data_IF_976898056272
#
_entry.id   IF_976898056272
#
_cell.length_a   1.000
_cell.length_b   1.000
_cell.length_c   1.000
_cell.angle_alpha   90.00
_cell.angle_beta   90.00
_cell.angle_gamma   90.00
#
_symmetry.space_group_name_H-M   'P 1'
#
loop_
_entity.id
_entity.type
_entity.pdbx_description
1 polymer ?
#
# COMPACT_ATOMS: atom_id res chain seq x y z
N UNK A 1 3.64 -26.86 4.60
CA UNK A 1 3.21 -26.41 3.57
C UNK A 1 4.54 -25.44 2.15
N UNK A 2 4.24 -25.93 1.17
CA UNK A 2 5.25 -25.85 0.23
C UNK A 2 4.38 -23.98 0.16
N UNK A 3 5.58 -23.11 -0.07
CA UNK A 3 5.02 -21.75 -0.71
C UNK A 3 5.43 -21.79 -2.13
N UNK A 4 3.76 -21.24 -1.91
CA UNK A 4 3.58 -20.78 -4.05
C UNK A 4 4.70 -19.56 -3.87
N UNK A 5 4.97 -20.30 -5.36
CA UNK A 5 5.75 -19.16 -5.90
C UNK A 5 4.78 -17.58 -6.37
N UNK A 6 5.48 -16.55 -6.11
CA UNK A 6 4.04 -15.94 -6.36
C UNK A 6 4.29 -15.32 -8.09
N UNK A 7 3.46 -15.13 -8.55
CA UNK A 7 3.60 -14.92 -10.29
C UNK A 7 3.34 -13.49 -10.55
N UNK A 8 4.57 -13.12 -11.25
CA UNK A 8 4.88 -11.98 -11.69
C UNK A 8 4.36 -11.62 -12.91
N UNK A 9 3.84 -10.62 -13.87
CA UNK A 9 3.54 -10.06 -14.91
C UNK A 9 4.19 -8.94 -14.85
N UNK A 10 4.79 -8.82 -16.11
CA UNK A 10 5.63 -7.39 -16.81
C UNK A 10 4.24 -6.30 -16.85
N UNK A 11 4.53 -5.10 -16.61
CA UNK A 11 4.00 -3.98 -17.00
C UNK A 11 2.62 -4.12 -16.00
N UNK A 12 2.36 -4.55 -15.55
CA UNK A 12 0.84 -5.12 -14.79
C UNK A 12 1.01 -4.43 -13.15
N UNK A 13 -0.05 -3.79 -12.58
CA UNK A 13 0.31 -3.56 -11.32
C UNK A 13 -0.49 -4.52 -10.14
N UNK A 14 -0.09 -4.46 -8.77
CA UNK A 14 -0.37 -5.26 -7.95
C UNK A 14 -1.18 -5.15 -6.74
N UNK A 15 -2.64 -5.30 -6.48
CA UNK A 15 -3.09 -5.32 -5.50
C UNK A 15 -2.18 -6.08 -4.40
N UNK A 16 -1.88 -4.67 -3.08
CA UNK A 16 -0.86 -5.80 -2.47
C UNK A 16 -1.42 -5.31 -0.55
N UNK A 17 -2.02 -6.52 -0.34
CA UNK A 17 -2.62 -6.46 1.50
C UNK A 17 -1.22 -7.10 2.47
N UNK A 18 -1.41 -6.79 3.64
CA UNK A 18 -0.21 -6.78 4.47
C UNK A 18 -1.34 -6.74 5.52
N UNK A 19 -1.24 -7.41 6.79
CA UNK A 19 -2.20 -7.68 7.70
C UNK A 19 -1.13 -7.38 8.94
N UNK A 20 -1.54 -7.12 10.28
CA UNK A 20 -1.06 -7.55 11.47
C UNK A 20 -1.67 -9.18 12.80
N UNK A 21 -0.70 -9.51 12.98
CA UNK A 21 -0.61 -10.46 13.14
C UNK A 21 -2.25 -10.65 14.14
N UNK A 22 -2.35 -11.83 14.16
CA UNK A 22 -3.93 -12.12 15.22
C UNK A 22 -5.00 -10.63 14.89
N UNK A 23 -4.52 -9.96 13.39
CA UNK A 23 -5.39 -8.73 13.51
C UNK A 23 -5.15 -7.48 14.81
N UNK A 24 -4.01 -7.73 15.09
CA UNK A 24 -3.47 -7.09 15.81
C UNK A 24 -3.41 -5.62 14.61
N UNK A 25 -3.52 -4.11 15.89
CA UNK A 25 -2.65 -3.28 15.39
C UNK A 25 -1.21 -2.64 15.02
N UNK A 26 -1.24 -2.34 13.53
CA UNK A 26 0.23 -2.07 12.96
C UNK A 26 0.26 -0.55 13.37
N UNK A 27 -0.94 0.12 13.38
CA UNK A 27 -0.40 1.50 13.72
C UNK A 27 -1.71 1.99 14.72
N UNK A 28 -0.78 2.41 15.77
CA UNK A 28 -1.73 3.02 17.05
C UNK A 28 -1.77 4.68 17.13
N UNK A 29 -0.77 5.29 16.31
CA UNK A 29 -1.20 6.85 16.43
C UNK A 29 -0.84 7.25 15.21
N UNK A 30 -1.18 8.68 15.27
CA UNK A 30 -0.70 9.23 13.89
C UNK A 30 0.87 9.12 13.47
N UNK A 31 1.50 9.29 14.25
CA UNK A 31 3.33 9.34 14.54
C UNK A 31 3.29 7.57 13.23
N UNK A 32 2.98 6.55 13.86
CA UNK A 32 3.13 5.61 12.83
C UNK A 32 2.63 5.42 12.03
N UNK A 33 1.78 6.17 10.94
CA UNK A 33 1.46 6.08 10.08
C UNK A 33 2.01 6.98 9.13
N UNK A 34 2.45 8.14 10.06
CA UNK A 34 3.36 9.11 9.27
C UNK A 34 4.64 8.80 8.79
N UNK A 35 5.34 7.43 9.61
CA UNK A 35 6.17 6.38 9.87
C UNK A 35 6.45 5.95 8.24
N UNK A 36 5.24 4.76 8.43
CA UNK A 36 4.72 3.97 7.23
C UNK A 36 5.31 4.28 5.77
N UNK A 37 4.32 6.41 5.85
CA UNK A 37 4.47 7.21 4.23
C UNK A 37 5.92 7.02 4.30
N UNK A 38 6.24 7.36 5.04
CA UNK A 38 8.66 7.71 4.86
C UNK A 38 8.81 6.79 4.25
N UNK A 39 8.66 5.67 5.13
CA UNK A 39 9.58 4.59 4.76
C UNK A 39 8.86 3.59 3.49
N UNK A 40 7.70 4.11 2.89
CA UNK A 40 6.92 4.10 1.31
C UNK A 40 7.93 4.57 0.28
N UNK A 41 7.81 6.23 0.78
CA UNK A 41 8.65 6.95 -0.28
C UNK A 41 10.37 7.02 -0.06
N UNK A 42 10.69 6.24 1.16
CA UNK A 42 12.20 5.94 1.16
C UNK A 42 12.65 4.77 0.24
N UNK A 43 11.47 3.13 -0.11
CA UNK A 43 12.07 2.28 -0.65
C UNK A 43 11.24 2.56 -2.28
N UNK A 44 10.11 3.15 -2.38
CA UNK A 44 10.23 3.79 -3.92
C UNK A 44 11.17 4.27 -4.45
N UNK A 45 12.13 5.10 -4.05
CA UNK A 45 13.30 5.52 -4.73
C UNK A 45 14.05 4.47 -4.73
N UNK A 46 14.58 3.79 -3.60
CA UNK A 46 15.24 3.00 -3.83
C UNK A 46 15.47 1.53 -4.66
N UNK A 47 13.84 1.14 -5.29
CA UNK A 47 13.43 0.03 -5.87
C UNK A 47 12.33 0.24 -7.57
N UNK A 48 12.26 1.78 -7.53
CA UNK A 48 11.86 2.03 -8.43
C UNK A 48 10.15 1.80 -8.71
N UNK A 49 9.83 1.67 -7.69
CA UNK A 49 8.12 0.84 -7.67
C UNK A 49 7.70 2.22 -7.37
N UNK A 50 6.43 1.87 -8.24
CA UNK A 50 5.36 3.04 -8.07
C UNK A 50 4.43 2.60 -7.76
N UNK A 51 3.53 3.77 -6.80
CA UNK A 51 2.23 3.73 -5.87
C UNK A 51 1.47 4.27 -6.54
N UNK A 52 0.03 3.94 -7.06
CA UNK A 52 -1.40 4.48 -7.25
C UNK A 52 -2.10 5.13 -6.75
N UNK A 53 -2.20 4.05 -5.75
CA UNK A 53 -3.60 4.16 -4.68
C UNK A 53 -2.74 3.63 -3.35
N UNK A 54 -3.38 3.99 -2.27
CA UNK A 54 -3.05 3.54 -1.25
C UNK A 54 -4.24 3.82 -0.12
N UNK A 55 -4.09 2.62 1.06
CA UNK A 55 -5.08 3.06 2.04
C UNK A 55 -4.47 2.31 3.31
N UNK A 56 -4.22 3.10 4.55
CA UNK A 56 -3.70 2.51 5.61
C UNK A 56 -4.58 2.10 6.77
N UNK A 57 -5.01 1.00 7.03
CA UNK A 57 -5.97 0.64 8.37
C UNK A 57 -4.98 0.56 9.43
N UNK A 58 -5.71 0.38 10.65
CA UNK A 58 -5.13 0.35 11.44
C UNK A 58 -4.09 -1.07 11.95
N UNK A 59 -5.31 -1.87 11.36
CA UNK A 59 -4.43 -3.50 11.43
C UNK A 59 -4.03 -3.96 9.85
N UNK A 60 -4.11 -3.44 8.97
CA UNK A 60 -3.53 -3.64 7.46
C UNK A 60 -3.52 -2.73 7.04
N UNK A 61 -3.15 -2.86 5.46
CA UNK A 61 -2.71 -1.35 4.81
C UNK A 61 -3.08 -2.75 3.72
N UNK A 62 -3.80 -1.47 2.49
CA UNK A 62 -3.78 -2.13 0.76
C UNK A 62 -2.96 -0.91 -0.12
N UNK A 63 -2.29 -1.43 -1.15
CA UNK A 63 -2.14 -0.65 -2.09
C UNK A 63 -1.75 -0.84 -3.12
N UNK A 64 -1.78 -0.64 -4.48
CA UNK A 64 -1.84 -0.41 -5.82
C UNK A 64 -0.04 -0.42 -6.45
N UNK A 65 0.65 -1.24 -6.70
CA UNK A 65 1.87 -1.12 -6.69
C UNK A 65 2.43 -1.56 -8.21
N UNK A 66 2.98 -1.12 -8.67
CA UNK A 66 4.04 -1.13 -10.06
C UNK A 66 5.25 -1.78 -9.97
N UNK A 67 5.87 -2.57 -10.39
CA UNK A 67 7.31 -2.75 -10.41
C UNK A 67 8.07 -3.08 -11.41
N UNK A 68 8.06 -1.99 -12.35
CA UNK A 68 9.31 -1.99 -13.32
C UNK A 68 10.16 -2.70 -13.22
N UNK A 69 11.32 -2.85 -12.55
CA UNK A 69 12.69 -3.57 -12.51
C UNK A 69 12.00 -4.70 -12.00
N UNK A 70 10.93 -5.47 -11.54
CA UNK A 70 10.96 -6.82 -11.67
C UNK A 70 10.24 -7.27 -10.13
N UNK A 71 10.38 -9.24 -9.93
CA UNK A 71 9.71 -9.48 -8.85
C UNK A 71 10.85 -8.78 -7.84
N UNK A 72 11.69 -8.82 -7.86
CA UNK A 72 13.05 -9.23 -6.97
C UNK A 72 12.83 -7.28 -6.36
N UNK A 73 12.58 -6.15 -7.02
CA UNK A 73 12.31 -5.04 -6.90
C UNK A 73 11.18 -4.88 -5.65
N UNK A 74 10.03 -5.84 -6.59
CA UNK A 74 8.55 -5.45 -5.35
C UNK A 74 8.89 -6.25 -3.94
N UNK A 75 9.68 -7.56 -3.71
CA UNK A 75 10.40 -8.23 -2.92
C UNK A 75 11.04 -6.78 -1.76
N UNK A 76 12.09 -6.38 -2.63
CA UNK A 76 13.05 -5.45 -1.71
C UNK A 76 12.03 -4.28 -1.04
N UNK A 77 11.14 -4.23 -1.42
CA UNK A 77 10.05 -3.11 -1.45
C UNK A 77 9.84 -3.45 -0.23
N UNK A 78 8.48 -4.30 -0.41
CA UNK A 78 7.58 -5.14 0.84
C UNK A 78 8.90 -5.47 2.01
N UNK A 79 10.38 -5.97 1.58
CA UNK A 79 10.46 -6.46 2.94
C UNK A 79 11.55 -5.55 3.82
N UNK A 80 11.51 -4.00 2.79
CA UNK A 80 12.43 -2.81 3.32
C UNK A 80 11.03 -2.26 4.49
N UNK A 81 10.20 -1.97 3.30
CA UNK A 81 9.07 -1.19 4.47
C UNK A 81 8.50 -2.04 5.69
N UNK A 82 8.20 -2.97 4.97
CA UNK A 82 7.34 -3.99 6.81
C UNK A 82 8.13 -4.22 7.56
N UNK A 83 9.93 -4.45 7.47
CA UNK A 83 10.59 -4.76 8.37
C UNK A 83 10.88 -3.84 9.50
N UNK A 84 11.56 -2.78 8.50
CA UNK A 84 11.68 -1.07 9.09
C UNK A 84 10.29 -0.47 9.94
N UNK A 85 9.63 -0.88 9.99
CA UNK A 85 8.13 -0.62 10.30
C UNK A 85 7.97 -1.00 11.36
N UNK A 86 8.12 -2.46 11.22
CA UNK A 86 7.66 -3.66 12.45
C UNK A 86 9.16 -3.44 13.58
N UNK A 87 10.24 -2.83 13.15
CA UNK A 87 11.38 -2.64 14.13
C UNK A 87 10.78 -1.29 14.81
N UNK A 88 10.25 -0.44 14.47
CA UNK A 88 10.04 0.59 15.09
C UNK A 88 8.75 0.72 16.24
N UNK A 89 7.92 -0.15 15.12
CA UNK A 89 7.30 -0.09 15.96
C UNK A 89 7.45 -1.04 17.31
N UNK A 90 8.13 -2.26 17.21
CA UNK A 90 7.94 -3.15 18.55
C UNK A 90 9.12 -2.44 19.57
N UNK A 91 10.24 -1.40 18.74
CA UNK A 91 10.78 -0.89 19.60
C UNK A 91 9.82 0.06 20.57
N UNK A 92 8.71 1.29 20.26
CA UNK A 92 8.30 2.10 19.98
C UNK A 92 7.63 1.31 21.34
N UNK A 93 6.74 0.24 21.28
CA UNK A 93 5.37 0.18 21.72
C UNK A 93 5.84 -1.40 22.79
N UNK A 94 7.41 -1.49 23.35
CA UNK A 94 7.97 -2.28 23.96
C UNK A 94 7.32 -3.91 23.46
N UNK A 95 7.04 -4.32 22.27
CA UNK A 95 6.72 -5.64 21.99
C UNK A 95 8.11 -6.34 21.00
N UNK A 96 7.40 -7.53 21.47
CA UNK A 96 8.84 -8.74 20.98
C UNK A 96 7.77 -9.80 19.98
N UNK A 97 8.65 -10.68 18.70
CA UNK A 97 7.66 -11.01 17.88
C UNK A 97 7.59 -10.81 16.64
N UNK A 98 6.34 -11.36 15.86
CA UNK A 98 6.01 -10.81 14.71
C UNK A 98 4.93 -9.68 14.77
N UNK A 99 5.24 -8.47 13.30
CA UNK A 99 4.17 -7.50 13.75
C UNK A 99 3.21 -8.08 12.30
N UNK A 100 3.71 -8.32 11.16
CA UNK A 100 2.37 -9.01 10.29
C UNK A 100 2.56 -10.32 10.47
N UNK A 101 1.15 -10.72 9.57
CA UNK A 101 1.02 -11.96 9.43
C UNK A 101 1.30 -12.46 8.85
N UNK A 102 2.13 -12.89 8.33
CA UNK A 102 2.89 -13.78 6.87
C UNK A 102 3.57 -12.90 6.32
N UNK A 103 3.72 -13.33 4.71
CA UNK A 103 3.93 -12.30 3.97
C UNK A 103 2.90 -11.42 3.41
N UNK A 104 3.36 -10.40 2.85
CA UNK A 104 2.19 -9.59 2.03
C UNK A 104 1.45 -10.35 0.90
N UNK A 105 0.21 -10.19 0.85
CA UNK A 105 -0.46 -10.55 -0.36
C UNK A 105 -0.75 -9.69 -1.82
N UNK A 106 -0.13 -10.17 -3.13
CA UNK A 106 -0.40 -9.76 -4.04
C UNK A 106 -1.20 -10.19 -5.52
N UNK A 107 -2.09 -9.17 -5.39
CA UNK A 107 -3.06 -9.85 -6.66
C UNK A 107 -2.54 -8.98 -8.04
N UNK A 108 -2.22 -9.85 -9.44
CA UNK A 108 -2.63 -9.04 -10.69
C UNK A 108 -3.58 -8.32 -10.67
N UNK A 109 -3.46 -7.27 -11.21
CA UNK A 109 -4.49 -5.92 -11.63
C UNK A 109 -3.91 -5.66 -13.19
N UNK A 110 -4.70 -5.86 -13.95
CA UNK A 110 -4.35 -5.27 -15.45
C UNK A 110 -4.35 -3.57 -15.28
N UNK A 111 -4.04 -3.23 -15.74
CA UNK A 111 -4.34 -1.98 -16.19
C UNK A 111 -5.25 -0.98 -17.34
N UNK A 112 -6.70 -1.56 -16.74
CA UNK A 112 -7.93 -1.40 -17.65
C UNK A 112 -8.83 -0.58 -16.56
N UNK A 113 -9.83 -1.02 -17.14
CA UNK A 113 -11.23 -0.02 -15.84
C UNK A 113 -11.62 -0.40 -15.07
N UNK A 114 -11.35 -1.97 -14.65
CA UNK A 114 -11.61 -2.58 -13.23
C UNK A 114 -10.24 -1.40 -12.25
N UNK A 115 -9.07 -1.78 -12.45
CA UNK A 115 -8.29 -1.07 -11.81
C UNK A 115 -8.52 0.20 -11.24
N UNK A 116 -9.38 1.05 -11.81
CA UNK A 116 -9.87 2.69 -11.22
C UNK A 116 -11.24 2.40 -10.45
N UNK A 117 -11.72 0.89 -10.86
CA UNK A 117 -12.79 0.50 -9.47
C UNK A 117 -12.15 -0.18 -8.16
N UNK A 118 -10.97 -0.80 -8.65
CA UNK A 118 -10.57 -1.20 -7.46
C UNK A 118 -9.32 -0.20 -6.35
N UNK A 119 -9.06 1.00 -6.98
CA UNK A 119 -8.67 2.45 -6.59
C UNK A 119 -9.72 2.85 -5.57
N UNK A 120 -10.72 2.99 -5.85
CA UNK A 120 -11.68 3.34 -5.41
C UNK A 120 -12.42 2.22 -4.01
N UNK A 121 -12.69 0.70 -4.65
CA UNK A 121 -13.08 0.01 -3.05
C UNK A 121 -11.90 -0.06 -2.28
N UNK A 122 -10.68 0.73 -2.35
CA UNK A 122 -9.46 0.51 -1.17
C UNK A 122 -9.70 1.92 -0.88
N UNK A 123 -9.74 3.03 -1.49
CA UNK A 123 -10.18 4.56 -0.69
C UNK A 123 -11.24 4.26 0.01
N UNK A 124 -12.27 3.92 -0.17
CA UNK A 124 -13.56 3.43 0.69
C UNK A 124 -13.45 2.38 1.94
N UNK A 125 -12.21 1.84 2.31
CA UNK A 125 -11.77 1.12 3.44
C UNK A 125 -12.54 1.38 4.94
N UNK A 126 -12.09 2.98 4.80
CA UNK A 126 -12.44 3.76 6.37
C UNK A 126 -13.71 3.59 6.30
N UNK A 127 -14.77 4.01 4.78
CA UNK A 127 -15.98 4.19 5.08
C UNK A 127 -16.96 2.76 5.23
N UNK A 128 -16.15 1.52 4.26
CA UNK A 128 -17.57 0.40 4.75
C UNK A 128 -16.92 -0.14 5.99
N UNK A 129 -15.47 0.44 6.86
CA UNK A 129 -15.57 0.08 8.15
C UNK A 129 -15.81 0.82 8.92
N UNK A 130 -17.05 1.73 8.70
CA UNK A 130 -17.42 2.79 9.82
C UNK A 130 -16.82 3.84 10.55
N UNK A 131 -15.35 3.96 10.21
CA UNK A 131 -14.93 5.01 10.60
C UNK A 131 -14.73 6.19 10.24
N UNK A 132 -14.93 6.57 8.85
CA UNK A 132 -15.82 7.82 8.46
C UNK A 132 -17.09 7.96 7.46
N UNK A 133 -17.16 8.68 7.48
CA UNK A 133 -18.70 8.94 6.68
C UNK A 133 -18.29 8.80 4.61
N UNK A 134 -16.97 9.62 4.41
CA UNK A 134 -16.71 10.05 3.27
C UNK A 134 -15.29 9.96 3.31
N UNK A 135 -14.44 9.37 2.09
CA UNK A 135 -13.24 8.91 2.09
C UNK A 135 -12.48 10.00 2.56
N UNK A 136 -12.48 10.82 2.00
CA UNK A 136 -11.97 12.16 1.73
C UNK A 136 -11.94 12.92 3.48
N UNK A 137 -12.75 12.30 4.35
CA UNK A 137 -12.37 12.38 5.84
C UNK A 137 -11.07 11.91 5.84
N UNK A 138 -10.97 9.91 5.39
CA UNK A 138 -9.51 9.61 6.01
C UNK A 138 -8.23 10.25 5.68
N UNK A 139 -7.89 10.81 6.74
CA UNK A 139 -6.26 10.88 6.53
C UNK A 139 -5.03 9.97 5.57
N UNK A 140 -5.48 8.56 5.73
CA UNK A 140 -4.42 7.66 6.01
C UNK A 140 -4.93 6.59 4.16
N UNK A 141 -5.36 7.98 3.40
CA UNK A 141 -5.43 7.20 1.87
C UNK A 141 -5.20 7.87 0.76
N UNK A 142 -5.33 7.53 -0.30
CA UNK A 142 -4.79 8.60 -1.51
C UNK A 142 -5.93 9.45 -2.10
N UNK A 143 -7.49 9.56 -1.64
CA UNK A 143 -8.54 9.74 -1.79
C UNK A 143 -8.18 10.99 -2.63
N UNK A 144 -8.12 11.77 -1.48
CA UNK A 144 -7.96 13.68 -1.29
C UNK A 144 -6.87 14.27 -2.89
N UNK A 145 -5.20 12.88 -2.75
CA UNK A 145 -4.36 13.47 -4.10
C UNK A 145 -5.63 13.13 -4.98
N UNK A 146 -5.86 11.92 -5.59
CA UNK A 146 -6.08 11.13 -6.46
C UNK A 146 -7.26 11.84 -7.46
N UNK A 147 -8.63 12.07 -6.23
CA UNK A 147 -9.61 12.56 -6.79
C UNK A 147 -9.39 14.50 -6.76
N UNK A 148 -9.03 14.90 -5.53
CA UNK A 148 -9.84 16.12 -4.89
C UNK A 148 -7.78 17.10 -5.24
N UNK A 149 -6.85 16.49 -5.77
CA UNK A 149 -5.79 16.83 -6.35
C UNK A 149 -4.85 17.53 -5.60
N UNK A 150 -5.21 17.47 -4.32
CA UNK A 150 -3.74 17.18 -2.80
C UNK A 150 -2.65 16.54 -3.23
N UNK A 151 -1.68 17.56 -3.40
CA UNK A 151 -0.30 17.31 -3.51
C UNK A 151 0.25 16.05 -2.24
N UNK A 152 0.48 14.71 -3.00
CA UNK A 152 1.19 13.95 -2.38
C UNK A 152 2.63 13.13 -2.67
N UNK A 153 3.53 13.21 -2.30
CA UNK A 153 4.94 12.87 -2.50
C UNK A 153 4.67 11.15 -2.53
N UNK A 154 3.86 10.82 -2.27
CA UNK A 154 4.11 9.11 -2.27
C UNK A 154 3.16 8.52 -3.61
N UNK A 155 2.56 9.03 -4.02
CA UNK A 155 1.64 8.90 -5.54
C UNK A 155 2.61 9.01 -6.89
N UNK A 156 2.46 8.15 -7.74
CA UNK A 156 2.22 8.31 -9.24
C UNK A 156 1.08 8.32 -10.30
N UNK A 157 1.26 8.57 -10.93
CA UNK A 157 -0.04 8.93 -11.58
C UNK A 157 0.03 7.78 -12.90
N UNK A 158 -0.90 6.97 -12.95
CA UNK A 158 -1.04 5.96 -14.14
C UNK A 158 -1.63 6.64 -15.39
N UNK A 159 -1.14 6.49 -16.24
CA UNK A 159 -1.75 6.63 -17.52
C UNK A 159 -2.13 5.51 -18.73
N UNK A 160 -3.46 5.77 -18.35
CA UNK A 160 -4.42 4.55 -18.80
C UNK A 160 -3.93 4.71 -20.57
N UNK A 161 -3.89 3.37 -21.15
CA UNK A 161 -3.69 3.47 -22.87
C UNK A 161 -5.37 3.73 -23.25
N UNK A 162 -5.24 5.04 -24.19
CA UNK A 162 -6.21 5.67 -24.43
C UNK A 162 -7.25 6.48 -24.18
N UNK A 163 -5.99 7.08 -23.18
CA UNK A 163 -6.72 8.61 -22.49
C UNK A 163 -5.78 9.37 -22.96
N UNK A 164 -6.01 9.54 -24.54
CA UNK A 164 -4.83 10.28 -25.12
C UNK A 164 -5.79 11.89 -24.84
N UNK A 165 -4.96 12.55 -23.76
CA UNK A 165 -5.25 13.74 -23.25
C UNK A 165 -4.41 14.48 -23.97
N UNK A 166 -4.59 15.22 -25.93
CA UNK A 166 -3.40 16.09 -26.12
C UNK A 166 -3.49 17.12 -25.39
#
# INVERSE_FOLDING_TARGET
MPRTARVFVENACYHIVARGVQNDDVFRNPSDFRNYLRLIHKYKIKTGCRIYCYCLMDNHVHFILESPFGLKAMSTFMHGVGMSHALRFNGKYNRTGHLWQNRYKSFVALKDDYLINLFSYIEHNPVRAKIVSKPEDYPWNSYKARMLGKKDIILDYITLAGTGVG
#
